data_IF_658510500239
#
_entry.id   IF_658510500239
#
_cell.length_a   1.000
_cell.length_b   1.000
_cell.length_c   1.000
_cell.angle_alpha   90.00
_cell.angle_beta   90.00
_cell.angle_gamma   90.00
#
_symmetry.space_group_name_H-M   'P 1'
#
loop_
_entity.id
_entity.type
_entity.pdbx_description
1 polymer ?
#
# COMPACT_ATOMS: atom_id res chain seq x y z
N UNK A 1 1.77 -12.58 -15.96
CA UNK A 1 1.12 -11.13 -16.80
C UNK A 1 1.46 -10.31 -15.59
N UNK A 2 2.70 -9.15 -15.42
CA UNK A 2 2.24 -8.65 -14.51
C UNK A 2 1.07 -7.57 -14.31
N UNK A 3 0.14 -7.39 -13.65
CA UNK A 3 -0.81 -6.62 -13.87
C UNK A 3 -0.49 -4.76 -13.99
N UNK A 4 -0.88 -4.30 -15.10
CA UNK A 4 -0.24 -3.15 -15.34
C UNK A 4 -1.33 -2.15 -14.56
N UNK A 5 -0.23 -1.37 -13.79
CA UNK A 5 -1.42 -0.69 -12.86
C UNK A 5 -1.45 0.46 -13.65
N UNK A 6 -2.54 0.72 -14.73
CA UNK A 6 -2.90 1.43 -15.70
C UNK A 6 -3.92 2.80 -15.36
N UNK A 7 -4.96 1.87 -14.64
CA UNK A 7 -5.45 3.61 -13.42
C UNK A 7 -5.11 3.41 -12.69
N UNK A 8 -4.81 4.91 -12.13
CA UNK A 8 -4.74 5.07 -10.65
C UNK A 8 -5.52 4.26 -9.71
N UNK A 9 -4.79 3.54 -8.75
CA UNK A 9 -5.30 3.01 -7.43
C UNK A 9 -5.35 3.65 -7.02
N UNK A 10 -5.43 5.25 -6.90
CA UNK A 10 -5.93 6.10 -6.26
C UNK A 10 -6.64 6.92 -6.98
N UNK A 11 -8.17 6.99 -8.06
CA UNK A 11 -9.29 7.45 -8.21
C UNK A 11 -9.49 8.56 -7.60
N UNK A 12 -8.78 9.33 -6.96
CA UNK A 12 -9.03 10.24 -5.70
C UNK A 12 -8.42 11.57 -6.29
N UNK A 13 -9.93 12.75 -6.68
CA UNK A 13 -9.15 13.98 -6.81
C UNK A 13 -8.19 14.87 -5.56
N UNK A 14 -7.96 14.41 -4.82
CA UNK A 14 -7.57 15.52 -3.35
C UNK A 14 -6.33 15.30 -4.28
N UNK A 15 -5.31 14.57 -4.61
CA UNK A 15 -3.73 14.50 -5.20
C UNK A 15 -4.00 15.39 -6.64
N UNK A 16 -2.78 15.84 -6.34
CA UNK A 16 -1.93 15.91 -8.15
C UNK A 16 -0.64 15.05 -8.01
N UNK A 17 -1.01 14.39 -9.25
CA UNK A 17 -0.07 13.32 -9.59
C UNK A 17 1.53 14.24 -10.41
N UNK A 18 2.76 13.79 -10.17
CA UNK A 18 4.00 14.55 -10.47
C UNK A 18 5.09 12.98 -10.70
N UNK A 19 5.60 13.14 -12.76
CA UNK A 19 6.30 12.03 -12.95
C UNK A 19 7.45 12.37 -12.69
N UNK A 20 8.05 11.46 -11.77
CA UNK A 20 9.73 12.01 -11.21
C UNK A 20 10.70 11.03 -12.44
N UNK A 21 10.16 10.40 -13.10
CA UNK A 21 11.21 9.13 -14.07
C UNK A 21 11.06 7.95 -13.04
N UNK A 22 10.19 7.33 -13.31
CA UNK A 22 10.53 6.16 -13.01
C UNK A 22 9.81 5.75 -11.34
N UNK A 23 9.35 7.17 -10.92
CA UNK A 23 8.27 7.01 -9.38
C UNK A 23 7.18 8.30 -10.20
N UNK A 24 6.03 7.99 -9.30
CA UNK A 24 5.13 8.97 -9.13
C UNK A 24 4.95 9.14 -7.80
N UNK A 25 4.82 10.93 -7.62
CA UNK A 25 4.21 11.30 -5.93
C UNK A 25 3.32 12.18 -6.35
N UNK A 26 2.50 11.74 -5.84
CA UNK A 26 0.80 12.45 -5.19
C UNK A 26 0.93 12.73 -4.05
N UNK A 27 0.70 14.19 -4.36
CA UNK A 27 0.67 15.28 -2.81
C UNK A 27 -0.66 16.15 -3.42
N UNK A 28 -1.31 16.54 -2.07
CA UNK A 28 -2.33 17.41 -1.86
C UNK A 28 -2.40 18.63 -2.99
N UNK A 29 -3.62 18.98 -3.51
CA UNK A 29 -3.94 19.62 -4.32
C UNK A 29 -3.42 21.55 -3.89
N UNK A 30 -3.96 21.46 -2.46
CA UNK A 30 -4.05 22.57 -1.62
C UNK A 30 -1.99 22.90 -2.01
N UNK A 31 -1.15 22.19 -1.92
CA UNK A 31 -0.25 22.18 -2.15
C UNK A 31 1.11 23.30 -2.91
N UNK A 32 0.98 24.40 -2.88
CA UNK A 32 1.59 26.01 -4.01
C UNK A 32 2.97 25.45 -3.34
N UNK A 33 3.46 24.33 -2.76
CA UNK A 33 5.01 24.59 -2.31
C UNK A 33 6.08 24.08 -3.67
N UNK A 34 7.24 24.67 -3.81
CA UNK A 34 8.03 23.68 -4.80
C UNK A 34 8.42 21.98 -4.12
N UNK A 35 8.50 21.65 -5.66
CA UNK A 35 8.57 20.12 -4.86
C UNK A 35 9.92 19.89 -4.50
N UNK A 36 10.64 19.08 -3.11
CA UNK A 36 11.62 18.73 -2.50
C UNK A 36 12.43 18.29 -3.38
N UNK A 37 13.90 19.08 -3.40
CA UNK A 37 15.09 18.49 -4.28
C UNK A 37 15.49 17.50 -3.98
N UNK A 38 15.42 16.27 -4.46
CA UNK A 38 15.29 15.09 -3.86
C UNK A 38 15.63 14.21 -5.49
N UNK A 39 17.15 12.94 -5.21
CA UNK A 39 17.46 12.58 -6.13
C UNK A 39 16.33 10.78 -5.93
N UNK A 40 15.59 11.17 -7.11
CA UNK A 40 14.66 10.28 -7.33
C UNK A 40 15.17 8.83 -7.62
N UNK A 41 16.16 8.95 -8.76
CA UNK A 41 16.67 7.93 -9.48
C UNK A 41 17.65 6.66 -9.21
N UNK A 42 18.21 7.30 -7.79
CA UNK A 42 19.03 6.48 -7.19
C UNK A 42 18.81 5.66 -6.10
N UNK A 43 17.30 6.29 -5.29
CA UNK A 43 17.05 5.39 -4.14
C UNK A 43 15.88 4.59 -4.23
N UNK A 44 15.79 3.59 -2.87
CA UNK A 44 14.55 2.79 -2.81
C UNK A 44 13.19 4.10 -2.47
N UNK A 45 12.50 3.43 -2.38
CA UNK A 45 10.87 3.75 -1.60
C UNK A 45 11.35 4.57 -0.76
N UNK A 46 11.68 3.73 0.63
CA UNK A 46 12.00 3.86 1.33
C UNK A 46 12.93 5.09 2.07
N UNK A 47 13.48 5.02 1.22
CA UNK A 47 14.76 6.18 1.73
C UNK A 47 13.85 7.50 1.06
N UNK A 48 13.64 7.80 -0.11
CA UNK A 48 12.68 9.12 -0.32
C UNK A 48 11.22 8.91 -0.03
N UNK A 49 10.62 7.74 0.61
CA UNK A 49 9.44 8.41 1.56
C UNK A 49 9.90 8.96 2.50
N UNK A 50 11.23 8.81 3.35
CA UNK A 50 11.55 9.31 4.72
C UNK A 50 12.03 10.77 4.42
N UNK A 51 13.18 10.84 3.10
CA UNK A 51 13.20 12.45 2.86
C UNK A 51 11.76 12.98 2.62
N UNK A 52 10.83 12.72 1.85
CA UNK A 52 9.44 13.58 2.10
C UNK A 52 8.76 13.73 3.29
N UNK A 53 8.59 12.38 4.04
CA UNK A 53 8.24 13.43 5.26
C UNK A 53 8.62 14.01 6.05
N UNK A 54 10.09 14.69 5.82
CA UNK A 54 10.80 15.51 6.73
C UNK A 54 10.01 17.11 6.22
N UNK A 55 9.75 16.42 4.79
CA UNK A 55 9.04 17.90 4.08
C UNK A 55 7.73 18.28 3.86
N UNK A 56 7.17 16.76 3.46
CA UNK A 56 6.06 17.28 3.10
C UNK A 56 5.31 16.52 4.28
N UNK A 57 3.58 16.81 4.61
CA UNK A 57 2.59 16.62 5.97
C UNK A 57 1.76 15.50 5.19
N UNK A 58 1.28 15.21 3.53
CA UNK A 58 1.09 14.60 3.20
C UNK A 58 1.21 14.05 1.87
N UNK A 59 1.54 12.92 1.40
CA UNK A 59 1.32 12.26 0.14
C UNK A 59 1.48 11.03 -0.21
N UNK A 60 1.62 11.11 -1.21
CA UNK A 60 1.65 8.84 -2.03
C UNK A 60 3.11 8.97 -3.25
N UNK A 61 3.79 7.67 -2.69
CA UNK A 61 4.63 7.67 -3.48
C UNK A 61 4.67 6.49 -3.88
N UNK A 62 4.96 6.32 -5.22
CA UNK A 62 4.66 4.96 -6.00
C UNK A 62 5.72 4.66 -6.86
N UNK A 63 6.58 3.94 -6.61
CA UNK A 63 7.49 3.13 -7.89
C UNK A 63 7.19 1.29 -7.75
N UNK A 64 7.45 1.16 -8.98
CA UNK A 64 7.47 -0.47 -9.19
C UNK A 64 6.38 -1.04 -8.47
N UNK A 65 5.10 -0.91 -8.56
CA UNK A 65 4.14 -1.84 -7.64
C UNK A 65 4.45 -1.16 -6.18
N UNK A 66 5.14 -0.46 -5.59
CA UNK A 66 5.34 -0.68 -4.58
C UNK A 66 4.72 1.28 -3.71
N UNK A 67 3.86 1.26 -2.62
CA UNK A 67 3.49 2.29 -2.45
C UNK A 67 4.06 3.06 -0.96
N UNK A 68 4.36 4.29 -0.58
CA UNK A 68 4.47 4.59 0.59
C UNK A 68 3.77 5.35 0.93
N UNK A 69 3.05 5.67 2.28
CA UNK A 69 2.32 6.44 2.01
C UNK A 69 2.00 6.99 3.46
N UNK A 70 2.23 8.84 3.64
CA UNK A 70 1.54 9.35 4.43
C UNK A 70 0.62 10.04 4.55
N UNK A 71 -0.87 10.31 5.40
CA UNK A 71 -2.04 10.49 5.35
C UNK A 71 -2.25 11.36 6.44
N UNK A 72 -2.77 12.68 5.77
CA UNK A 72 -3.69 13.58 7.08
C UNK A 72 -4.79 13.59 6.98
N UNK A 73 -5.97 13.10 6.46
CA UNK A 73 -7.15 12.28 6.73
C UNK A 73 -7.40 11.19 5.70
N UNK A 74 -8.45 10.18 6.30
CA UNK A 74 -8.65 8.82 5.91
C UNK A 74 -8.66 8.73 4.13
N UNK A 75 -8.18 7.72 3.53
CA UNK A 75 -7.31 7.26 2.03
C UNK A 75 -8.51 6.24 1.48
N UNK A 76 -9.51 6.17 0.87
CA UNK A 76 -10.38 5.15 0.19
C UNK A 76 -9.29 4.60 -1.18
N UNK A 77 -9.10 3.62 -1.44
CA UNK A 77 -8.50 2.70 -2.27
C UNK A 77 -9.66 2.13 -2.77
N UNK A 78 -9.67 1.97 -3.99
CA UNK A 78 -10.10 0.32 -4.57
C UNK A 78 -9.23 -0.40 -5.37
N UNK A 79 -8.98 -1.64 -4.26
CA UNK A 79 -8.40 -2.95 -4.20
C UNK A 79 -8.46 -3.93 -5.70
N UNK A 80 -10.11 -4.23 -5.85
CA UNK A 80 -10.09 -4.65 -6.78
C UNK A 80 -11.63 -4.15 -7.20
N UNK A 81 -12.23 -5.15 -8.04
CA UNK A 81 -13.94 -4.89 -8.19
C UNK A 81 -14.78 -4.96 -7.76
N UNK A 82 -14.68 -5.68 -6.20
CA UNK A 82 -15.26 -6.33 -5.46
C UNK A 82 -14.41 -5.65 -3.73
N UNK A 83 -13.67 -4.99 -3.96
CA UNK A 83 -12.85 -5.09 -2.34
C UNK A 83 -12.23 -3.13 -2.63
N UNK A 84 -12.78 -2.36 -1.74
CA UNK A 84 -12.55 -1.27 -1.43
C UNK A 84 -11.48 -1.00 -0.23
N UNK A 85 -10.68 -0.51 0.04
CA UNK A 85 -10.24 -0.25 1.61
C UNK A 85 -10.30 0.77 1.63
N UNK A 86 -10.51 1.63 3.15
CA UNK A 86 -10.35 2.80 3.64
C UNK A 86 -9.39 2.79 4.68
N UNK A 87 -8.05 3.64 4.37
CA UNK A 87 -6.67 3.14 5.26
C UNK A 87 -7.29 4.84 6.27
N UNK A 88 -6.79 4.48 7.57
CA UNK A 88 -6.92 5.76 8.54
C UNK A 88 -5.31 6.24 8.48
N UNK A 89 -5.46 7.62 8.60
CA UNK A 89 -4.12 8.62 8.51
C UNK A 89 -3.43 7.84 10.34
N UNK A 90 -3.83 7.29 10.76
CA UNK A 90 -3.16 6.43 12.46
C UNK A 90 -2.08 5.24 12.07
N UNK A 91 -2.61 4.52 10.49
CA UNK A 91 -1.67 3.83 10.28
C UNK A 91 -0.81 4.02 8.78
N UNK A 92 -0.38 5.38 9.00
CA UNK A 92 0.23 6.14 8.22
C UNK A 92 1.71 6.64 9.63
N UNK A 93 2.66 6.77 8.75
CA UNK A 93 3.36 6.32 7.67
C UNK A 93 3.22 4.79 7.22
N UNK A 94 3.32 4.17 5.84
CA UNK A 94 3.13 2.64 5.73
C UNK A 94 3.80 2.43 4.53
N UNK A 95 4.21 1.35 4.14
CA UNK A 95 4.49 0.45 3.15
C UNK A 95 3.60 -0.13 2.86
N UNK A 96 2.93 0.25 1.39
CA UNK A 96 1.53 -0.52 1.10
C UNK A 96 2.13 -1.24 -0.78
N UNK A 97 2.45 -2.50 -0.01
CA UNK A 97 2.32 -3.74 -1.56
C UNK A 97 0.80 -3.86 -1.97
N UNK A 98 0.64 -4.11 -3.17
CA UNK A 98 -0.65 -4.84 -3.36
C UNK A 98 -0.07 -6.10 -4.36
N UNK A 99 -0.46 -7.28 -4.34
CA UNK A 99 -0.08 -8.14 -5.37
C UNK A 99 -1.89 -8.97 -5.78
N UNK A 100 -2.11 -8.97 -7.18
CA UNK A 100 -3.00 -10.07 -7.63
C UNK A 100 -2.55 -10.87 -8.43
N UNK A 101 -2.99 -12.56 -7.84
CA UNK A 101 -2.61 -13.38 -8.10
C UNK A 101 -3.14 -14.41 -9.63
N UNK A 102 -2.85 -14.48 -10.42
CA UNK A 102 -3.61 -15.48 -11.50
C UNK A 102 -4.61 -16.37 -11.34
N UNK A 103 -5.09 -16.88 -9.88
CA UNK A 103 -5.43 -17.60 -9.85
C UNK A 103 -6.46 -17.01 -9.24
N UNK A 104 -6.70 -16.09 -8.95
CA UNK A 104 -7.99 -15.08 -8.26
C UNK A 104 -7.84 -14.67 -6.83
N UNK A 105 -6.38 -14.94 -5.99
CA UNK A 105 -6.04 -14.84 -4.75
C UNK A 105 -5.30 -13.33 -5.13
N UNK A 106 -5.48 -12.62 -3.96
CA UNK A 106 -4.99 -11.35 -4.14
C UNK A 106 -4.92 -10.81 -2.42
N UNK A 107 -3.50 -10.42 -2.41
CA UNK A 107 -3.28 -9.25 -0.79
C UNK A 107 -2.86 -7.98 -1.15
N UNK A 108 -3.67 -7.72 0.01
CA UNK A 108 -2.92 -5.95 0.47
C UNK A 108 -1.85 -5.64 1.32
N UNK A 109 -0.70 -6.15 1.55
CA UNK A 109 0.17 -5.65 2.96
C UNK A 109 0.42 -4.30 3.46
N UNK A 110 0.24 -3.70 4.73
CA UNK A 110 0.54 -2.46 5.07
C UNK A 110 1.86 -2.56 6.10
N UNK A 111 2.56 -2.53 5.98
CA UNK A 111 3.51 -2.40 6.90
C UNK A 111 4.65 -1.41 7.16
N UNK A 112 5.56 -1.51 8.15
CA UNK A 112 6.14 0.06 8.77
C UNK A 112 7.34 0.35 7.83
N UNK A 113 7.52 -1.23 7.06
CA UNK A 113 9.12 -1.02 6.38
C UNK A 113 8.91 -1.62 5.05
N UNK A 114 9.39 -1.29 3.61
CA UNK A 114 9.34 -1.91 2.62
C UNK A 114 9.72 -3.50 2.52
N UNK A 115 10.79 -3.88 3.32
CA UNK A 115 10.97 -5.08 3.06
C UNK A 115 10.20 -6.34 4.30
N UNK A 116 9.16 -5.99 4.85
CA UNK A 116 8.39 -6.38 5.69
C UNK A 116 7.07 -6.72 4.87
N UNK A 117 6.84 -5.81 3.92
CA UNK A 117 5.61 -5.58 3.04
C UNK A 117 6.00 -7.27 2.14
N UNK A 118 7.13 -6.79 1.53
CA UNK A 118 7.71 -7.47 0.54
C UNK A 118 7.63 -8.93 1.25
N UNK A 119 8.31 -9.45 1.97
CA UNK A 119 8.09 -10.59 2.92
C UNK A 119 6.86 -11.31 2.58
N UNK A 120 6.28 -10.20 3.31
CA UNK A 120 4.50 -10.79 3.72
C UNK A 120 3.78 -10.74 2.21
N UNK A 121 3.83 -10.62 1.83
CA UNK A 121 3.51 -10.82 -0.21
C UNK A 121 3.88 -11.97 -0.64
N UNK A 122 5.47 -12.56 -0.66
CA UNK A 122 5.90 -13.67 -0.85
C UNK A 122 5.58 -14.47 -0.07
N UNK A 123 5.34 -14.74 1.27
CA UNK A 123 4.89 -15.70 2.67
C UNK A 123 3.39 -16.00 2.57
N UNK A 124 3.05 -14.46 1.97
CA UNK A 124 1.12 -15.20 1.24
C UNK A 124 0.73 -15.66 0.25
N UNK A 125 1.99 -15.67 -0.72
CA UNK A 125 1.67 -16.45 -2.04
C UNK A 125 1.78 -18.15 -1.81
N UNK A 126 3.02 -18.16 -0.86
CA UNK A 126 3.71 -19.06 -0.90
C UNK A 126 2.72 -20.47 -0.01
N UNK A 127 2.26 -19.43 1.21
CA UNK A 127 1.14 -20.20 2.50
C UNK A 127 -0.38 -20.60 2.05
N UNK A 128 -0.84 -19.22 1.27
CA UNK A 128 -2.10 -19.32 1.25
C UNK A 128 -2.51 -19.79 0.13
N UNK A 129 -2.82 -20.98 -0.15
CA UNK A 129 -3.53 -21.41 -1.51
C UNK A 129 -4.86 -21.74 -1.42
N UNK A 130 -5.47 -22.08 -0.35
CA UNK A 130 -7.08 -22.09 -0.40
C UNK A 130 -7.63 -21.24 0.76
N UNK A 131 -8.65 -21.23 0.81
CA UNK A 131 -9.27 -20.37 1.70
C UNK A 131 -9.33 -20.55 2.67
N UNK A 132 -9.30 -21.56 3.50
CA UNK A 132 -9.17 -22.00 4.87
C UNK A 132 -7.50 -21.68 5.14
N UNK A 133 -6.57 -21.94 4.58
CA UNK A 133 -4.94 -21.25 4.53
C UNK A 133 -5.68 -19.66 5.48
N UNK A 134 -6.15 -18.81 4.84
CA UNK A 134 -6.07 -17.66 4.84
C UNK A 134 -6.38 -16.98 6.04
N UNK A 135 -7.04 -17.51 7.56
CA UNK A 135 -7.22 -17.33 8.99
C UNK A 135 -5.84 -17.72 9.39
N UNK A 136 -5.19 -18.98 9.36
CA UNK A 136 -3.96 -19.42 9.36
C UNK A 136 -3.04 -18.49 9.37
N UNK A 137 -2.86 -17.78 8.23
CA UNK A 137 -1.86 -16.64 7.43
C UNK A 137 -2.04 -15.29 8.64
N UNK A 138 -3.24 -15.39 8.49
CA UNK A 138 -3.55 -13.72 9.74
C UNK A 138 -3.20 -13.83 10.85
N UNK A 139 -3.33 -14.80 11.14
CA UNK A 139 -2.84 -15.37 12.90
C UNK A 139 -1.78 -15.21 13.27
N UNK A 140 -0.65 -15.82 11.83
CA UNK A 140 0.56 -15.65 11.70
C UNK A 140 1.38 -14.16 11.71
N UNK A 141 0.64 -13.19 10.81
CA UNK A 141 0.75 -11.87 10.45
C UNK A 141 0.83 -11.25 11.67
N UNK A 142 -0.61 -11.25 13.01
CA UNK A 142 -0.94 -10.64 13.87
C UNK A 142 0.29 -10.46 15.05
N UNK A 143 1.30 -11.61 15.17
CA UNK A 143 2.14 -11.78 15.89
C UNK A 143 3.48 -10.68 15.65
N UNK A 144 3.41 -10.23 14.27
CA UNK A 144 4.81 -9.26 14.16
C UNK A 144 4.14 -7.60 13.96
N UNK A 145 4.65 -6.72 15.08
CA UNK A 145 4.98 -5.26 15.12
C UNK A 145 4.72 -4.74 14.51
N UNK A 146 5.92 -5.03 12.96
CA UNK A 146 6.32 -4.00 11.98
C UNK A 146 5.22 -4.77 10.90
N UNK A 147 3.75 -4.92 10.93
CA UNK A 147 2.65 -5.26 10.34
C UNK A 147 1.78 -4.32 11.14
N UNK A 148 1.41 -3.52 10.33
CA UNK A 148 -0.01 -2.20 10.31
C UNK A 148 -1.25 -3.05 9.44
N UNK A 149 -1.33 -3.76 8.68
CA UNK A 149 -2.58 -4.28 8.25
C UNK A 149 -2.33 -5.27 7.15
N UNK A 150 -3.71 -6.25 6.91
CA UNK A 150 -3.37 -7.16 5.75
C UNK A 150 -4.83 -7.38 5.47
N UNK A 151 -5.04 -7.30 4.11
CA UNK A 151 -6.19 -7.61 3.83
C UNK A 151 -6.07 -8.00 2.19
N UNK A 152 -7.12 -9.46 2.16
CA UNK A 152 -6.75 -9.99 0.96
C UNK A 152 -8.45 -10.91 0.09
N UNK A 153 -8.14 -11.29 -0.54
CA UNK A 153 -8.93 -12.48 -1.08
C UNK A 153 -8.39 -13.68 -1.43
N UNK A 154 -9.69 -14.83 -1.49
CA UNK A 154 -8.67 -16.53 -1.78
C UNK A 154 -10.15 -16.79 -2.31
N UNK A 155 -10.55 -17.29 -3.52
CA UNK A 155 -11.71 -17.22 -3.59
C UNK A 155 -12.84 -16.39 -3.86
N UNK A 156 -14.03 -16.74 -2.50
CA UNK A 156 -15.14 -15.86 -2.18
C UNK A 156 -14.88 -15.69 -0.82
N UNK A 157 -13.46 -16.44 -0.35
CA UNK A 157 -13.14 -15.66 1.45
C UNK A 157 -12.37 -14.47 1.20
N UNK A 158 -13.28 -12.87 1.40
CA UNK A 158 -12.31 -11.92 2.16
C UNK A 158 -11.68 -12.35 3.78
N UNK A 159 -11.01 -11.73 3.82
CA UNK A 159 -10.05 -11.37 4.97
C UNK A 159 -9.01 -10.40 5.40
N UNK A 160 -9.40 -9.88 6.30
CA UNK A 160 -8.74 -8.97 7.03
C UNK A 160 -8.33 -8.99 8.13
N UNK A 161 -6.55 -8.32 8.83
CA UNK A 161 -6.62 -8.41 10.02
C UNK A 161 -5.54 -6.66 9.61
N UNK A 162 -5.71 -5.95 10.82
CA UNK A 162 -5.52 -4.23 11.29
C UNK A 162 -5.03 -4.38 12.81
N UNK A 163 -3.92 -3.38 12.36
CA UNK A 163 -3.56 -2.66 14.18
C UNK A 163 -4.69 -1.46 14.44
N UNK A 164 -4.80 -0.48 13.20
CA UNK A 164 -5.74 0.32 13.37
C UNK A 164 -7.05 0.19 12.64
N UNK A 165 -7.94 1.33 12.28
CA UNK A 165 -9.04 0.89 11.55
C UNK A 165 -8.87 1.05 10.60
N UNK A 166 -8.59 -0.14 9.23
CA UNK A 166 -9.18 -0.36 8.50
C UNK A 166 -10.70 -0.63 8.05
N UNK A 167 -11.26 0.06 6.99
CA UNK A 167 -12.78 -0.50 6.56
C UNK A 167 -12.81 -0.91 5.29
N UNK A 168 -13.22 -2.13 5.23
CA UNK A 168 -12.91 -3.05 4.24
C UNK A 168 -15.17 -2.40 3.59
N UNK A 169 -14.92 -1.80 2.05
CA UNK A 169 -16.32 -1.91 1.67
C UNK A 169 -16.51 -2.34 0.79
#
# INVERSE_FOLDING_TARGET
MRVQIGEPILGTSRFRRFDLGGCSLMIGREYTGKLPDIDFSAKSVQEIGEDLMNTLDEFILERDGKVFLKLTSPLTLRYSKDLTIRIDPSLTPAFLIFEDFEDGRGCVVMARTEETAEDLIKRFDETVKWPEDFPGFLRAVKKNDHVLGVVGSVGKVTGIWTRGNIVVI
#
